data_IF_407731109498
#
_entry.id   IF_407731109498
#
_cell.length_a   1.000
_cell.length_b   1.000
_cell.length_c   1.000
_cell.angle_alpha   90.00
_cell.angle_beta   90.00
_cell.angle_gamma   90.00
#
_symmetry.space_group_name_H-M   'P 1'
#
loop_
_entity.id
_entity.type
_entity.pdbx_description
1 polymer ?
#
# COMPACT_ATOMS: atom_id res chain seq x y z
N UNK A 1 30.20 18.36 -11.18
CA UNK A 1 28.87 19.75 -11.71
C UNK A 1 28.27 19.11 -11.04
N UNK A 2 27.64 20.49 -9.98
CA UNK A 2 25.93 20.11 -9.20
C UNK A 2 25.38 20.74 -10.24
N UNK A 3 24.09 20.02 -10.33
CA UNK A 3 23.75 20.96 -11.54
C UNK A 3 22.31 21.28 -10.62
N UNK A 4 21.43 22.59 -10.86
CA UNK A 4 20.50 22.78 -10.37
C UNK A 4 19.06 21.90 -10.58
N UNK A 5 18.26 21.16 -9.45
CA UNK A 5 17.05 20.56 -9.73
C UNK A 5 15.89 21.97 -9.19
N UNK A 6 14.53 21.43 -10.53
CA UNK A 6 13.64 22.50 -10.11
C UNK A 6 12.47 20.69 -10.32
N UNK A 7 11.97 21.69 -9.34
CA UNK A 7 10.80 20.48 -8.80
C UNK A 7 9.34 21.69 -8.86
N UNK A 8 7.91 20.99 -9.38
CA UNK A 8 6.51 21.81 -8.76
C UNK A 8 6.04 21.10 -7.68
N UNK A 9 5.54 22.43 -6.47
CA UNK A 9 5.44 21.63 -5.28
C UNK A 9 4.31 21.02 -5.56
N UNK A 10 4.13 19.46 -4.91
CA UNK A 10 3.30 18.37 -5.04
C UNK A 10 3.11 17.70 -6.00
N UNK A 11 4.22 17.55 -6.91
CA UNK A 11 4.56 16.76 -7.84
C UNK A 11 5.65 15.81 -7.66
N UNK A 12 5.93 14.51 -8.39
CA UNK A 12 7.22 13.98 -8.35
C UNK A 12 8.40 14.40 -9.48
N UNK A 13 7.95 15.24 -10.52
CA UNK A 13 8.79 15.16 -11.65
C UNK A 13 9.69 15.91 -11.05
N UNK A 14 11.20 15.56 -11.75
CA UNK A 14 12.14 16.61 -11.43
C UNK A 14 12.77 17.09 -12.60
N UNK A 15 13.24 18.18 -12.87
CA UNK A 15 14.04 19.24 -13.55
C UNK A 15 15.31 18.97 -13.21
N UNK A 16 16.32 18.39 -14.13
CA UNK A 16 18.32 18.50 -13.71
C UNK A 16 18.58 19.44 -14.63
N UNK A 17 19.01 20.72 -13.88
CA UNK A 17 19.74 21.59 -14.59
C UNK A 17 18.84 22.63 -15.68
N UNK A 18 19.53 23.35 -16.52
CA UNK A 18 19.05 24.27 -16.96
C UNK A 18 17.95 25.75 -16.65
N UNK A 19 17.44 26.17 -16.77
CA UNK A 19 16.34 27.75 -16.34
C UNK A 19 15.39 26.94 -15.65
N UNK A 20 14.76 27.40 -13.94
CA UNK A 20 13.41 27.48 -13.42
C UNK A 20 12.50 27.29 -14.56
N UNK A 21 11.70 26.09 -14.83
CA UNK A 21 10.84 26.47 -15.76
C UNK A 21 9.66 27.50 -14.15
N UNK A 22 8.54 27.89 -15.62
CA UNK A 22 7.31 28.86 -14.89
C UNK A 22 6.74 27.58 -14.20
N UNK A 23 6.40 28.32 -12.28
CA UNK A 23 5.08 27.27 -11.49
C UNK A 23 6.50 26.56 -10.67
N UNK A 24 7.52 25.63 -11.38
CA UNK A 24 9.08 25.31 -10.30
C UNK A 24 9.10 26.12 -9.32
N UNK A 25 10.00 25.36 -8.54
CA UNK A 25 10.87 25.95 -7.23
C UNK A 25 12.52 25.34 -7.66
N UNK A 26 13.31 25.76 -7.11
CA UNK A 26 14.69 25.16 -6.45
C UNK A 26 14.51 24.16 -5.61
N UNK A 27 15.46 23.34 -5.35
CA UNK A 27 15.08 21.98 -4.97
C UNK A 27 16.13 22.01 -4.05
N UNK A 28 16.28 21.77 -3.21
CA UNK A 28 17.81 21.56 -2.18
C UNK A 28 18.45 20.56 -2.93
N UNK A 29 18.09 19.29 -3.52
CA UNK A 29 18.64 18.24 -4.11
C UNK A 29 17.47 17.51 -4.84
N UNK A 30 18.24 16.37 -5.81
CA UNK A 30 17.85 15.49 -6.25
C UNK A 30 16.81 14.39 -5.54
N UNK A 31 15.34 14.38 -6.19
CA UNK A 31 14.82 13.33 -5.15
C UNK A 31 15.28 12.22 -5.32
N UNK A 32 15.28 11.70 -3.96
CA UNK A 32 15.88 10.24 -3.28
C UNK A 32 15.47 9.11 -4.52
N UNK A 33 16.01 8.27 -5.14
CA UNK A 33 15.87 7.40 -5.75
C UNK A 33 15.80 5.75 -5.39
N UNK A 34 15.23 6.34 -4.10
CA UNK A 34 14.66 4.72 -3.54
C UNK A 34 13.83 4.21 -3.68
N UNK A 35 13.17 2.82 -3.32
CA UNK A 35 12.18 1.95 -3.64
C UNK A 35 10.92 2.93 -3.66
N UNK A 36 10.83 4.17 -3.01
CA UNK A 36 9.49 5.04 -2.48
C UNK A 36 9.94 6.18 -3.51
N UNK A 37 10.80 6.31 -4.45
CA UNK A 37 10.93 7.46 -5.25
C UNK A 37 9.63 7.89 -6.21
N UNK A 38 8.48 7.06 -6.01
CA UNK A 38 7.51 7.38 -6.95
C UNK A 38 6.42 8.04 -6.12
N UNK A 39 6.67 8.07 -4.84
CA UNK A 39 6.17 8.87 -3.58
C UNK A 39 6.50 10.38 -3.25
N UNK A 40 7.62 10.34 -3.40
CA UNK A 40 8.41 11.80 -2.95
C UNK A 40 7.24 12.84 -3.27
N UNK A 41 7.07 13.83 -2.95
CA UNK A 41 6.64 15.38 -3.75
C UNK A 41 7.29 16.19 -3.28
N UNK A 42 7.47 17.06 -4.10
CA UNK A 42 8.53 18.49 -4.00
C UNK A 42 7.35 19.22 -3.25
N UNK A 43 8.02 19.67 -1.82
CA UNK A 43 8.06 20.60 -0.71
C UNK A 43 8.34 22.37 -0.98
N UNK A 44 7.35 22.81 -0.32
CA UNK A 44 7.29 24.45 -0.75
C UNK A 44 8.76 24.74 -0.28
N UNK A 45 9.45 24.22 0.73
CA UNK A 45 10.67 24.34 0.92
C UNK A 45 12.13 23.65 -0.05
N UNK A 46 11.37 23.30 -0.53
CA UNK A 46 12.20 23.00 -1.75
C UNK A 46 13.14 21.23 -1.38
N UNK A 47 12.33 20.90 -0.09
CA UNK A 47 12.77 19.58 0.14
C UNK A 47 11.97 18.50 -0.71
N UNK A 48 11.89 16.88 -0.66
CA UNK A 48 11.56 16.36 -1.27
C UNK A 48 10.71 15.49 -0.24
N UNK A 49 9.19 15.44 0.43
CA UNK A 49 8.79 14.49 1.60
C UNK A 49 7.61 13.88 0.86
N UNK A 50 7.30 12.57 1.70
CA UNK A 50 6.34 11.34 1.09
C UNK A 50 5.07 12.26 1.87
N UNK A 51 4.23 12.35 1.26
CA UNK A 51 2.53 13.27 1.61
C UNK A 51 1.84 11.98 1.83
N UNK A 52 1.77 12.05 3.68
CA UNK A 52 0.99 11.05 4.57
C UNK A 52 -0.44 11.03 3.86
N UNK A 53 -0.43 11.89 3.21
CA UNK A 53 -2.11 11.52 2.27
C UNK A 53 -1.88 10.55 1.03
N UNK A 54 -0.69 10.88 0.86
CA UNK A 54 -0.48 10.02 -0.98
C UNK A 54 0.11 8.28 -0.09
N UNK A 55 0.53 8.47 1.01
CA UNK A 55 1.00 7.33 1.42
C UNK A 55 -0.37 6.57 2.16
N UNK A 56 -1.00 6.91 2.64
CA UNK A 56 -1.98 6.30 2.96
C UNK A 56 -3.39 6.15 1.87
N UNK A 57 -2.84 7.06 1.21
CA UNK A 57 -3.90 6.19 -0.52
C UNK A 57 -3.58 4.74 -1.19
N UNK A 58 -2.26 5.03 -1.02
CA UNK A 58 -1.74 4.07 -2.06
C UNK A 58 -1.41 2.70 -1.12
N UNK A 59 -1.51 2.97 0.33
CA UNK A 59 -1.94 1.46 1.43
C UNK A 59 -3.50 1.04 1.55
N UNK A 60 -4.07 2.20 1.64
CA UNK A 60 -5.24 1.91 1.13
C UNK A 60 -5.57 0.41 -0.04
N UNK A 61 -5.70 1.32 -1.15
CA UNK A 61 -5.41 0.42 -2.76
C UNK A 61 -4.57 -0.78 -1.99
N UNK A 62 -3.03 -0.85 -1.70
CA UNK A 62 -2.95 -2.44 -1.79
C UNK A 62 -3.60 -2.98 -0.49
N UNK A 63 -3.88 -2.63 0.43
CA UNK A 63 -4.61 -3.81 1.46
C UNK A 63 -6.15 -4.45 0.91
N UNK A 64 -6.81 -3.21 -0.14
CA UNK A 64 -7.82 -3.93 -0.96
C UNK A 64 -7.70 -4.25 -1.33
N UNK A 65 -6.48 -4.56 -2.35
CA UNK A 65 -6.24 -5.51 -3.64
C UNK A 65 -6.01 -6.95 -2.66
N UNK A 66 -5.01 -6.81 -1.29
CA UNK A 66 -4.48 -7.73 -0.80
C UNK A 66 -6.00 -8.85 -0.33
N UNK A 67 -7.04 -7.94 0.52
CA UNK A 67 -7.93 -8.55 1.19
C UNK A 67 -8.99 -9.17 0.07
N UNK A 68 -9.32 -8.59 -1.39
CA UNK A 68 -10.00 -8.96 -2.33
C UNK A 68 -9.51 -10.56 -2.53
N UNK A 69 -8.04 -10.69 -2.97
CA UNK A 69 -7.43 -11.82 -3.14
C UNK A 69 -7.40 -13.12 -2.18
N UNK A 70 -7.21 -12.49 -0.59
CA UNK A 70 -7.95 -13.58 0.09
C UNK A 70 -9.35 -14.13 0.70
N UNK A 71 -10.64 -13.23 0.19
CA UNK A 71 -11.77 -13.49 -0.16
C UNK A 71 -11.85 -14.54 -1.38
N UNK A 72 -10.87 -14.64 -1.95
CA UNK A 72 -11.33 -15.86 -3.45
C UNK A 72 -10.90 -16.99 -2.30
N UNK A 73 -9.64 -16.70 -1.82
CA UNK A 73 -8.65 -18.35 -1.03
C UNK A 73 -9.93 -18.82 -0.28
N UNK A 74 -10.31 -17.92 0.39
CA UNK A 74 -11.29 -18.16 1.40
C UNK A 74 -12.67 -18.73 0.87
N UNK A 75 -13.01 -18.50 -0.33
CA UNK A 75 -14.13 -19.34 -0.78
C UNK A 75 -13.90 -20.78 -1.60
N UNK A 76 -12.51 -20.58 -2.22
CA UNK A 76 -12.08 -22.13 -2.27
C UNK A 76 -11.82 -23.23 -1.31
N UNK A 77 -11.25 -22.30 -0.54
CA UNK A 77 -10.51 -23.13 0.96
C UNK A 77 -12.19 -23.86 1.40
N UNK A 78 -13.16 -23.45 1.59
CA UNK A 78 -14.71 -23.60 2.68
C UNK A 78 -15.28 -25.40 1.62
N UNK A 79 -15.24 -24.58 0.05
CA UNK A 79 -15.05 -25.52 -0.89
C UNK A 79 -14.68 -27.05 -0.09
N UNK A 80 -13.27 -27.08 -1.23
CA UNK A 80 -12.29 -27.86 -0.44
C UNK A 80 -12.27 -28.71 1.10
N UNK A 81 -12.78 -27.71 1.94
CA UNK A 81 -13.29 -28.40 3.41
C UNK A 81 -14.54 -28.88 3.01
N UNK A 82 -15.23 -28.70 2.47
CA UNK A 82 -16.71 -29.43 2.05
C UNK A 82 -16.34 -30.59 1.50
N UNK A 83 -16.15 -30.94 0.26
CA UNK A 83 -15.84 -31.62 -0.54
C UNK A 83 -14.79 -32.89 -0.34
N UNK A 84 -13.96 -32.81 1.56
CA UNK A 84 -13.22 -33.57 1.98
C UNK A 84 -11.66 -33.60 1.22
N UNK A 85 -10.90 -32.49 0.88
CA UNK A 85 -10.25 -32.87 -0.55
C UNK A 85 -9.06 -32.38 0.53
N UNK A 86 -8.03 -33.57 0.49
CA UNK A 86 -7.02 -33.41 1.36
C UNK A 86 -5.62 -32.72 0.97
N UNK A 87 -5.81 -31.79 -0.13
CA UNK A 87 -5.45 -30.35 -0.56
C UNK A 87 -6.10 -28.93 0.38
N UNK A 88 -6.93 -29.70 1.41
CA UNK A 88 -7.66 -27.92 1.77
C UNK A 88 -6.47 -28.00 2.58
N UNK A 89 -6.15 -26.63 3.00
CA UNK A 89 -5.43 -25.39 4.18
C UNK A 89 -5.82 -26.05 5.11
N UNK A 90 -4.55 -26.03 6.27
CA UNK A 90 -5.08 -26.11 7.97
C UNK A 90 -6.18 -25.29 8.15
N UNK A 91 -6.71 -25.54 9.19
CA UNK A 91 -8.32 -24.87 10.15
C UNK A 91 -9.48 -25.55 9.40
N UNK A 92 -10.38 -25.24 10.35
CA UNK A 92 -12.08 -26.08 10.19
C UNK A 92 -12.42 -25.10 9.17
N UNK A 93 -13.91 -25.50 8.97
CA UNK A 93 -15.11 -24.83 8.36
C UNK A 93 -15.49 -23.13 8.99
N UNK A 94 -15.06 -23.01 10.34
CA UNK A 94 -15.82 -22.30 11.64
C UNK A 94 -14.75 -21.57 11.57
N UNK A 95 -13.17 -21.47 11.80
CA UNK A 95 -11.99 -20.39 11.60
C UNK A 95 -11.83 -20.18 10.46
N UNK A 96 -11.82 -20.79 8.96
CA UNK A 96 -12.30 -19.97 8.04
C UNK A 96 -13.61 -18.88 7.52
N UNK A 97 -14.40 -19.17 8.44
CA UNK A 97 -15.58 -18.27 8.25
C UNK A 97 -15.50 -17.48 9.29
N UNK A 98 -14.81 -17.20 10.38
CA UNK A 98 -14.45 -16.43 11.14
C UNK A 98 -13.47 -15.48 10.63
N UNK A 99 -12.27 -15.58 9.87
CA UNK A 99 -11.07 -15.11 9.17
C UNK A 99 -12.20 -14.24 7.90
N UNK A 100 -12.80 -14.85 7.50
CA UNK A 100 -13.89 -13.79 6.35
C UNK A 100 -14.79 -12.95 6.90
N UNK A 101 -15.24 -13.36 7.90
CA UNK A 101 -15.81 -11.88 8.77
C UNK A 101 -14.76 -10.92 8.76
N UNK A 102 -13.43 -11.44 9.51
CA UNK A 102 -12.34 -10.35 9.75
C UNK A 102 -11.77 -9.74 8.53
N UNK A 103 -11.55 -10.31 7.38
CA UNK A 103 -11.51 -9.79 5.98
C UNK A 103 -12.36 -8.61 5.61
N UNK A 104 -13.67 -9.15 5.66
CA UNK A 104 -14.79 -8.21 5.16
C UNK A 104 -15.22 -6.85 6.20
N UNK A 105 -14.73 -6.90 7.23
CA UNK A 105 -14.29 -5.72 8.42
C UNK A 105 -12.59 -4.90 7.81
N UNK A 106 -12.04 -5.61 7.37
CA UNK A 106 -10.74 -5.23 7.27
C UNK A 106 -11.06 -4.06 6.23
N UNK A 107 -11.23 -2.70 6.50
CA UNK A 107 -11.53 -1.36 5.32
C UNK A 107 -11.50 -0.26 5.65
N UNK A 108 -11.15 0.99 4.74
CA UNK A 108 -11.40 2.15 5.48
C UNK A 108 -12.13 2.58 6.89
N UNK A 109 -11.59 3.19 7.29
CA UNK A 109 -12.44 3.44 8.66
C UNK A 109 -12.45 1.86 10.26
N UNK A 110 -11.51 1.22 10.18
CA UNK A 110 -11.23 0.03 10.60
C UNK A 110 -10.49 0.37 11.59
N UNK A 111 -10.12 -0.29 12.54
CA UNK A 111 -9.38 0.13 13.80
C UNK A 111 -8.17 -0.58 13.07
N UNK A 112 -6.66 0.36 12.75
CA UNK A 112 -5.25 0.15 12.66
C UNK A 112 -5.62 0.14 10.66
N UNK A 113 -6.49 0.06 10.40
CA UNK A 113 -6.50 0.11 8.83
C UNK A 113 -5.71 0.93 8.22
N UNK A 114 -4.80 1.08 7.44
CA UNK A 114 -4.56 0.05 6.03
C UNK A 114 -2.64 -0.81 6.70
N UNK A 115 -2.78 -0.66 8.03
CA UNK A 115 -1.01 -1.22 8.68
C UNK A 115 -1.38 -2.33 8.43
N UNK A 116 -0.31 -3.24 7.39
CA UNK A 116 -0.31 -4.71 7.15
C UNK A 116 0.44 -5.33 8.45
N UNK A 117 1.10 -4.90 9.53
CA UNK A 117 0.96 -5.17 10.55
C UNK A 117 -0.48 -6.40 11.59
N UNK A 118 -1.43 -5.11 11.21
CA UNK A 118 -3.06 -5.89 11.93
C UNK A 118 -3.71 -6.27 10.76
N UNK A 119 -3.24 -6.85 9.64
CA UNK A 119 -3.75 -7.79 9.08
C UNK A 119 -5.04 -9.21 9.34
N UNK A 120 -5.48 -9.31 9.48
CA UNK A 120 -6.71 -10.84 9.78
C UNK A 120 -5.28 -11.42 9.70
N UNK A 121 -5.24 -12.78 10.33
CA UNK A 121 -4.12 -14.26 9.91
C UNK A 121 -5.03 -15.07 9.81
N UNK A 122 -4.73 -15.75 8.57
CA UNK A 122 -5.59 -16.91 8.35
C UNK A 122 -5.38 -18.34 9.46
N UNK A 123 -6.35 -19.02 9.29
CA UNK A 123 -6.44 -20.04 10.39
C UNK A 123 -4.83 -20.80 10.23
N UNK A 124 -4.58 -21.25 11.32
CA UNK A 124 -2.90 -22.39 11.39
C UNK A 124 -3.90 -23.68 12.07
N UNK A 125 -3.36 -24.68 11.93
CA UNK A 125 -3.91 -26.09 12.46
C UNK A 125 -4.03 -25.73 14.14
N UNK A 126 -4.46 -26.57 14.79
CA UNK A 126 -4.72 -26.56 16.14
C UNK A 126 -3.77 -27.25 16.57
#
# INVERSE_FOLDING_TARGET
MNFPVYAKVGENFQQVGGDCPSGYILMVGARPEDDRAAEYVAMADGTWAIDPMIAYRAAVEIETAWRSAELLVVADQLLRIEDGDPAALSGNDRQWRDYRIQLRAWAEGADHFPDAAYRPVRPVAA
#
